data_IF_967828615432
#
_entry.id   IF_967828615432
#
_cell.length_a   1.000
_cell.length_b   1.000
_cell.length_c   1.000
_cell.angle_alpha   90.00
_cell.angle_beta   90.00
_cell.angle_gamma   90.00
#
_symmetry.space_group_name_H-M   'P 1'
#
loop_
_entity.id
_entity.type
_entity.pdbx_description
1 polymer ?
#
# COMPACT_ATOMS: atom_id res chain seq x y z
N UNK A 1 -2.07 5.19 15.92
CA UNK A 1 -1.92 5.14 15.39
C UNK A 1 -1.45 7.00 15.46
N UNK A 2 -0.31 7.23 16.00
CA UNK A 2 0.48 8.87 15.97
C UNK A 2 0.63 9.32 14.91
N UNK A 3 -0.54 10.25 13.63
CA UNK A 3 -0.09 10.52 12.25
C UNK A 3 0.77 11.90 12.75
N UNK A 4 1.75 12.36 12.39
CA UNK A 4 2.48 13.64 12.74
C UNK A 4 2.86 14.13 11.21
N UNK A 5 1.96 14.67 10.02
CA UNK A 5 2.42 15.10 8.98
C UNK A 5 2.85 16.61 9.37
N UNK A 6 3.95 16.52 8.59
CA UNK A 6 4.63 17.92 8.73
C UNK A 6 4.93 18.67 7.27
N UNK A 7 4.01 19.72 6.93
CA UNK A 7 4.24 20.27 5.37
C UNK A 7 5.65 21.21 5.09
N UNK A 8 6.55 20.94 4.29
CA UNK A 8 7.58 21.46 3.88
C UNK A 8 7.39 21.67 2.27
N UNK A 9 7.64 23.23 1.88
CA UNK A 9 7.42 23.89 1.23
C UNK A 9 9.16 24.02 -0.09
N UNK A 10 9.07 23.69 -1.11
CA UNK A 10 9.99 23.62 -1.63
C UNK A 10 9.61 24.33 -3.15
N UNK A 11 9.77 26.03 -2.90
CA UNK A 11 9.65 26.38 -4.17
C UNK A 11 8.04 27.14 -3.62
N UNK A 12 7.17 26.95 -5.08
CA UNK A 12 5.53 27.16 -5.38
C UNK A 12 5.01 25.78 -4.86
N UNK A 13 5.48 24.46 -4.61
CA UNK A 13 5.14 23.35 -4.48
C UNK A 13 5.00 23.26 -2.83
N UNK A 14 3.99 22.70 -2.15
CA UNK A 14 3.62 21.76 -1.39
C UNK A 14 4.12 20.44 -1.24
N UNK A 15 5.21 19.86 -0.64
CA UNK A 15 5.36 18.56 -0.47
C UNK A 15 4.95 18.54 1.37
N UNK A 16 4.33 17.53 1.43
CA UNK A 16 3.62 17.07 2.82
C UNK A 16 4.97 15.82 3.21
N UNK A 17 5.71 15.85 4.70
CA UNK A 17 6.35 14.70 5.30
C UNK A 17 5.42 14.18 6.18
N UNK A 18 5.40 12.72 5.79
CA UNK A 18 4.40 11.80 6.82
C UNK A 18 5.42 11.25 7.74
N UNK A 19 5.58 10.75 8.94
CA UNK A 19 6.25 9.68 9.69
C UNK A 19 5.41 8.63 10.31
N UNK A 20 5.25 6.61 9.69
CA UNK A 20 5.39 5.95 9.97
C UNK A 20 5.83 5.12 10.73
N UNK A 21 5.44 5.23 12.19
CA UNK A 21 5.43 4.04 13.12
C UNK A 21 4.94 3.08 13.29
N UNK A 22 5.27 1.98 13.05
CA UNK A 22 4.49 0.52 13.56
C UNK A 22 5.57 -0.37 14.43
N UNK A 23 4.55 -0.92 15.29
CA UNK A 23 5.21 -1.60 16.22
C UNK A 23 4.67 -3.36 15.80
N UNK A 24 5.32 -4.31 15.81
CA UNK A 24 5.00 -5.65 15.72
C UNK A 24 4.73 -5.92 13.80
N UNK A 25 3.46 -6.46 13.73
CA UNK A 25 3.32 -6.95 12.22
C UNK A 25 1.60 -6.20 12.08
N UNK A 26 2.01 -5.21 10.79
CA UNK A 26 1.12 -4.48 10.56
C UNK A 26 1.03 -4.41 8.89
N UNK A 27 -0.26 -4.45 8.48
CA UNK A 27 -0.86 -4.33 7.17
C UNK A 27 -1.90 -3.13 7.20
N UNK A 28 -1.45 -2.78 5.91
CA UNK A 28 -2.06 -1.25 5.69
C UNK A 28 -3.57 -1.26 4.77
N UNK A 29 -3.74 -2.84 4.10
CA UNK A 29 -4.61 -2.99 3.34
C UNK A 29 -4.25 -2.42 2.27
N UNK A 30 -5.20 -2.85 1.07
CA UNK A 30 -4.92 -2.49 -0.57
C UNK A 30 -6.09 -1.36 -0.42
N UNK A 31 -5.30 -0.09 -0.60
CA UNK A 31 -5.87 1.30 -0.98
C UNK A 31 -4.89 2.28 -1.85
N UNK A 32 -5.23 3.14 -2.40
CA UNK A 32 -4.21 4.14 -3.16
C UNK A 32 -4.27 5.74 -2.41
N UNK A 33 -3.48 6.60 -2.51
CA UNK A 33 -3.05 7.61 -1.80
C UNK A 33 -3.67 9.10 -2.55
N UNK A 34 -4.11 9.44 -2.52
CA UNK A 34 -5.27 10.86 -3.51
C UNK A 34 -4.00 11.97 -3.93
N UNK A 35 -2.76 11.63 -3.47
CA UNK A 35 -1.69 12.79 -3.65
C UNK A 35 -0.90 12.27 -4.66
N UNK A 36 -0.15 13.02 -5.28
CA UNK A 36 0.51 13.12 -7.39
C UNK A 36 1.48 12.50 -6.75
N UNK A 37 1.56 10.70 -5.75
CA UNK A 37 2.78 9.89 -5.62
C UNK A 37 3.42 10.57 -4.70
N UNK A 38 4.38 9.73 -4.12
CA UNK A 38 5.19 9.86 -3.31
C UNK A 38 6.59 8.99 -2.56
N UNK A 39 7.46 9.40 -2.39
CA UNK A 39 8.86 8.35 -1.91
C UNK A 39 8.40 7.91 -0.44
N UNK A 40 8.61 6.62 -0.41
CA UNK A 40 8.66 6.38 0.94
C UNK A 40 9.99 5.47 1.48
N UNK A 41 10.29 6.38 2.65
CA UNK A 41 11.69 6.11 3.10
C UNK A 41 11.48 4.78 3.91
N UNK A 42 12.95 4.12 4.45
CA UNK A 42 12.68 2.88 5.10
C UNK A 42 13.77 3.28 6.51
N UNK A 43 14.01 3.53 7.77
CA UNK A 43 14.53 4.19 8.15
C UNK A 43 14.96 2.73 9.21
N UNK A 44 14.34 1.83 9.54
CA UNK A 44 13.85 0.30 10.54
C UNK A 44 13.31 -0.41 10.14
N UNK A 45 13.32 -1.22 10.35
CA UNK A 45 12.63 -2.53 10.25
C UNK A 45 12.64 -3.62 8.62
N UNK A 46 11.56 -3.81 8.57
CA UNK A 46 11.42 -4.25 6.84
C UNK A 46 9.74 -4.42 6.59
N UNK A 47 9.73 -3.45 5.37
CA UNK A 47 8.18 -3.81 4.46
C UNK A 47 8.38 -4.50 3.32
N UNK A 48 7.19 -5.50 3.11
CA UNK A 48 6.79 -6.06 1.97
C UNK A 48 5.70 -5.56 1.40
N UNK A 49 5.62 -4.90 -0.02
CA UNK A 49 4.77 -4.15 -0.62
C UNK A 49 4.56 -4.62 -1.75
N UNK A 50 3.22 -4.85 -1.93
CA UNK A 50 2.45 -5.31 -3.51
C UNK A 50 2.26 -3.84 -3.93
N UNK A 51 1.89 -3.86 -5.34
CA UNK A 51 1.45 -2.49 -5.84
C UNK A 51 0.69 -2.95 -7.71
N UNK A 52 0.13 -2.42 -7.77
CA UNK A 52 -1.13 -2.55 -8.47
C UNK A 52 -1.19 -1.16 -9.54
N UNK A 53 -1.00 -1.07 -10.83
CA UNK A 53 -1.35 -0.08 -11.06
C UNK A 53 -2.77 0.33 -11.66
N UNK A 54 -3.11 1.58 -12.10
CA UNK A 54 -4.46 1.88 -11.93
C UNK A 54 -5.54 1.56 -12.88
N UNK A 55 -4.81 0.37 -13.94
CA UNK A 55 -5.49 -0.12 -14.73
C UNK A 55 -6.67 -1.23 -13.95
N UNK A 56 -5.84 -1.30 -12.69
CA UNK A 56 -6.14 -3.22 -12.21
C UNK A 56 -7.48 -2.77 -11.09
N UNK A 57 -7.98 -1.45 -11.17
CA UNK A 57 -8.61 -0.80 -10.30
C UNK A 57 -10.17 -1.75 -10.14
N UNK A 58 -10.82 -2.47 -11.25
CA UNK A 58 -12.15 -2.97 -11.40
C UNK A 58 -11.78 -4.19 -10.97
N UNK A 59 -10.42 -4.96 -11.02
CA UNK A 59 -10.15 -6.63 -10.61
C UNK A 59 -9.72 -6.13 -9.15
N UNK A 60 -10.16 -5.57 -8.48
CA UNK A 60 -9.31 -5.12 -6.83
C UNK A 60 -10.41 -4.99 -5.91
N UNK A 61 -11.69 -5.48 -6.57
CA UNK A 61 -12.83 -5.42 -5.24
C UNK A 61 -12.66 -4.26 -4.40
N UNK A 62 -12.35 -2.83 -5.33
CA UNK A 62 -12.61 -1.68 -4.09
C UNK A 62 -14.03 -1.16 -3.53
N UNK A 63 -13.60 -0.82 -2.23
CA UNK A 63 -15.06 -0.30 -2.15
C UNK A 63 -14.99 1.20 -2.60
N UNK A 64 -16.13 1.39 -2.79
CA UNK A 64 -16.74 2.80 -2.59
C UNK A 64 -17.35 3.86 -1.63
N UNK A 65 -16.43 4.04 -0.84
CA UNK A 65 -17.18 5.20 0.58
C UNK A 65 -17.09 6.24 0.27
N UNK A 66 -18.25 6.68 0.73
CA UNK A 66 -18.42 8.28 0.48
C UNK A 66 -17.36 9.15 1.78
N UNK A 67 -16.39 10.04 1.46
CA UNK A 67 -15.62 10.80 2.14
C UNK A 67 -14.33 9.95 2.23
N UNK A 68 -14.08 9.09 2.22
CA UNK A 68 -12.36 7.83 2.72
C UNK A 68 -12.12 7.38 0.93
N UNK A 69 -10.93 7.42 1.40
CA UNK A 69 -9.82 6.82 0.74
C UNK A 69 -10.17 5.53 -0.24
N UNK A 70 -10.32 4.93 -1.09
CA UNK A 70 -10.99 3.82 -1.59
C UNK A 70 -10.27 3.00 -0.95
N UNK A 71 -10.32 1.79 -0.45
CA UNK A 71 -9.96 0.95 0.29
C UNK A 71 -10.45 -0.50 -0.60
N UNK A 72 -9.67 -1.70 -0.80
CA UNK A 72 -9.97 -2.72 -1.02
C UNK A 72 -11.05 -3.70 0.49
N UNK A 73 -11.65 -4.57 -0.41
CA UNK A 73 -12.46 -5.21 0.35
C UNK A 73 -11.67 -6.39 1.07
N UNK A 74 -11.00 -6.50 0.58
CA UNK A 74 -9.61 -7.77 0.47
C UNK A 74 -8.24 -7.63 1.00
N UNK A 75 -7.94 -8.06 2.16
CA UNK A 75 -6.15 -8.10 1.91
C UNK A 75 -5.93 -9.14 1.14
N UNK A 76 -4.43 -8.80 0.25
CA UNK A 76 -4.45 -9.54 -0.47
C UNK A 76 -3.37 -10.74 -0.11
N UNK A 77 -2.29 -9.89 0.69
CA UNK A 77 -1.63 -10.70 1.34
C UNK A 77 -1.89 -11.68 2.23
N UNK A 78 -2.77 -11.39 3.23
CA UNK A 78 -3.61 -12.25 3.62
C UNK A 78 -4.29 -13.46 3.37
N UNK A 79 -5.17 -12.94 2.47
CA UNK A 79 -5.50 -13.89 0.86
C UNK A 79 -4.39 -14.89 0.61
N UNK A 80 -3.25 -14.17 0.43
CA UNK A 80 -2.50 -15.45 -0.79
C UNK A 80 -1.36 -16.21 0.68
N UNK A 81 -1.40 -15.94 1.83
CA UNK A 81 -1.13 -17.02 3.06
C UNK A 81 -1.45 -17.64 3.40
N UNK A 82 -3.21 -17.80 3.55
CA UNK A 82 -4.02 -18.52 3.77
C UNK A 82 -5.38 -18.93 3.14
N UNK A 83 -4.63 -19.11 1.97
CA UNK A 83 -5.80 -19.47 1.25
C UNK A 83 -5.39 -20.29 -0.06
N UNK A 84 -5.65 -21.34 -0.35
CA UNK A 84 -5.16 -21.94 -1.87
C UNK A 84 -5.48 -21.34 -3.24
N UNK A 85 -4.69 -21.33 -4.43
CA UNK A 85 -4.49 -20.33 -5.43
C UNK A 85 -6.15 -20.59 -6.06
N UNK A 86 -6.94 -22.31 -5.63
CA UNK A 86 -7.97 -22.57 -6.26
C UNK A 86 -9.16 -21.49 -5.21
N UNK A 87 -8.92 -21.44 -4.04
CA UNK A 87 -10.04 -20.76 -3.54
C UNK A 87 -10.32 -19.63 -3.34
N UNK A 88 -8.66 -19.06 -4.07
CA UNK A 88 -9.13 -17.44 -4.47
C UNK A 88 -9.79 -17.21 -5.71
N UNK A 89 -9.08 -18.03 -6.60
CA UNK A 89 -10.14 -18.24 -7.82
C UNK A 89 -11.35 -18.18 -7.76
N UNK A 90 -11.67 -19.16 -7.42
CA UNK A 90 -13.14 -19.00 -6.75
C UNK A 90 -13.79 -17.91 -6.33
N UNK A 91 -13.12 -17.34 -4.97
CA UNK A 91 -13.98 -16.70 -4.30
C UNK A 91 -13.89 -15.09 -4.82
N UNK A 92 -12.79 -14.90 -5.45
CA UNK A 92 -11.79 -13.14 -5.97
C UNK A 92 -11.59 -13.75 -7.79
N UNK A 93 -12.70 -14.03 -8.12
CA UNK A 93 -11.64 -14.89 -9.82
C UNK A 93 -11.15 -13.62 -10.83
N UNK A 94 -11.98 -11.95 -10.81
CA UNK A 94 -11.12 -11.14 -10.95
C UNK A 94 -10.07 -10.82 -10.76
N UNK A 95 -8.88 -11.25 -9.67
CA UNK A 95 -7.99 -11.05 -9.27
C UNK A 95 -6.88 -12.06 -9.59
N UNK A 96 -7.27 -13.31 -10.65
CA UNK A 96 -6.31 -13.34 -11.78
C UNK A 96 -6.31 -12.79 -13.03
N UNK A 97 -6.66 -11.49 -13.02
CA UNK A 97 -6.55 -10.76 -14.47
C UNK A 97 -5.30 -9.36 -13.88
N UNK A 98 -5.12 -9.80 -12.44
CA UNK A 98 -4.28 -8.76 -12.02
C UNK A 98 -2.77 -9.28 -12.09
N UNK A 99 -1.51 -8.16 -12.18
CA UNK A 99 -0.67 -8.47 -12.18
C UNK A 99 0.59 -7.63 -11.16
N UNK A 100 0.54 -8.14 -10.00
CA UNK A 100 0.58 -7.27 -9.23
C UNK A 100 2.72 -7.18 -9.01
N UNK A 101 3.18 -6.01 -8.64
CA UNK A 101 4.78 -5.97 -8.44
C UNK A 101 4.76 -6.15 -7.23
N UNK A 102 6.07 -6.69 -6.46
CA UNK A 102 6.31 -7.04 -5.12
C UNK A 102 7.66 -6.56 -4.96
N UNK A 103 8.05 -5.52 -3.79
CA UNK A 103 9.03 -5.12 -3.43
C UNK A 103 8.99 -5.46 -2.09
N UNK A 104 10.73 -5.68 -2.16
CA UNK A 104 11.13 -5.67 -0.55
C UNK A 104 11.58 -4.56 0.26
N UNK A 105 11.61 -3.92 1.05
CA UNK A 105 12.66 -2.41 1.72
C UNK A 105 13.18 -3.37 2.70
N UNK A 106 14.28 -2.56 2.99
CA UNK A 106 15.27 -2.54 3.85
C UNK A 106 15.66 -1.47 4.49
N UNK A 107 16.29 -1.10 5.78
CA UNK A 107 16.54 -0.14 5.98
C UNK A 107 17.54 0.95 5.14
N UNK A 108 17.34 1.92 4.80
CA UNK A 108 17.81 2.99 3.87
C UNK A 108 17.19 2.38 2.18
N UNK A 109 16.56 2.09 2.01
CA UNK A 109 16.11 1.87 0.73
C UNK A 109 14.75 3.07 0.57
N UNK A 110 14.59 3.70 -0.74
CA UNK A 110 13.70 4.54 -0.86
C UNK A 110 12.90 4.12 -2.03
N UNK A 111 11.76 4.03 -2.11
CA UNK A 111 10.80 3.71 -2.77
C UNK A 111 9.57 4.80 -3.79
N UNK A 112 9.79 4.83 -4.84
CA UNK A 112 8.34 6.05 -5.20
C UNK A 112 7.66 4.72 -5.57
N UNK A 113 6.08 5.74 -5.34
CA UNK A 113 4.69 5.21 -5.40
C UNK A 113 4.10 5.91 -6.09
N UNK A 114 3.93 5.31 -7.43
CA UNK A 114 3.54 6.31 -8.89
C UNK A 114 1.87 6.85 -8.00
N UNK A 115 1.73 7.99 -8.43
CA UNK A 115 -0.02 8.26 -8.16
C UNK A 115 -1.05 7.33 -8.91
N UNK A 116 -1.90 7.40 -8.54
CA UNK A 116 -3.35 6.54 -8.12
C UNK A 116 -3.01 5.11 -8.32
N UNK A 117 -1.71 4.42 -7.78
CA UNK A 117 -1.36 3.25 -8.04
C UNK A 117 -1.43 2.60 -6.70
N UNK A 118 -2.37 1.30 -6.84
CA UNK A 118 -2.74 0.20 -5.69
C UNK A 118 -1.66 0.26 -4.95
N UNK A 119 -1.61 0.01 -3.71
CA UNK A 119 -0.27 -0.65 -2.97
C UNK A 119 -0.81 -1.13 -1.25
N UNK A 120 -0.30 -2.13 -1.14
CA UNK A 120 -0.61 -3.07 0.52
C UNK A 120 0.66 -2.91 1.04
N UNK A 121 1.05 -2.44 1.80
CA UNK A 121 1.83 -1.99 2.85
C UNK A 121 2.54 -2.94 3.86
N UNK A 122 2.67 -4.28 4.67
CA UNK A 122 3.19 -4.84 4.95
C UNK A 122 4.73 -4.91 6.10
N UNK A 123 4.46 -4.70 7.07
CA UNK A 123 5.81 -4.24 7.97
C UNK A 123 5.85 -5.46 9.01
N UNK A 124 7.19 -5.48 9.62
CA UNK A 124 7.57 -6.79 9.90
C UNK A 124 8.47 -6.47 11.03
N UNK A 125 8.44 -6.56 12.50
CA UNK A 125 8.65 -5.96 13.50
C UNK A 125 9.04 -4.56 13.44
N UNK A 126 9.46 -3.44 14.48
CA UNK A 126 9.55 -2.35 14.60
C UNK A 126 10.06 -1.46 13.39
N UNK A 127 8.93 -1.13 12.49
CA UNK A 127 9.49 -0.29 11.27
C UNK A 127 9.31 1.61 11.94
N UNK A 128 10.34 2.18 10.85
CA UNK A 128 10.06 3.76 10.91
C UNK A 128 10.57 4.37 9.63
#
# INVERSE_FOLDING_TARGET
KKDSSHSLKFGDHESSLALWVGTGEVDSGLHYDQNEGGFMYLASGKKQILLFPQSDREYLYMRKEPGHQMESSIFIRELIENSSAWEIRRKYPSLSRTKPYIAELFPGDVMYIPHMWFHEVYSTGDSL
#
